data_IF_399947603728
#
_entry.id   IF_399947603728
#
_cell.length_a   1.000
_cell.length_b   1.000
_cell.length_c   1.000
_cell.angle_alpha   90.00
_cell.angle_beta   90.00
_cell.angle_gamma   90.00
#
_symmetry.space_group_name_H-M   'P 1'
#
loop_
_entity.id
_entity.type
_entity.pdbx_description
1 polymer ?
#
# COMPACT_ATOMS: atom_id res chain seq x y z
N UNK A 1 24.93 -10.27 -0.94
CA UNK A 1 24.59 -8.91 -0.27
C UNK A 1 23.23 -9.03 0.42
N UNK A 2 23.48 -9.46 1.71
CA UNK A 2 22.33 -9.59 2.29
C UNK A 2 21.50 -8.55 3.33
N UNK A 3 22.14 -7.56 3.10
CA UNK A 3 21.70 -5.89 3.55
C UNK A 3 20.50 -5.41 2.38
N UNK A 4 20.28 -5.48 1.20
CA UNK A 4 19.10 -5.40 0.72
C UNK A 4 17.92 -6.49 0.88
N UNK A 5 16.83 -5.53 1.27
CA UNK A 5 15.72 -5.65 1.53
C UNK A 5 14.70 -5.88 -0.44
N UNK A 6 14.00 -7.65 -0.59
CA UNK A 6 13.42 -7.25 -1.62
C UNK A 6 12.09 -6.52 -1.41
N UNK A 7 12.07 -5.74 -3.04
CA UNK A 7 10.89 -4.66 -2.48
C UNK A 7 9.41 -5.12 -1.95
N UNK A 8 9.29 -6.46 -2.24
CA UNK A 8 7.88 -6.95 -1.92
C UNK A 8 8.00 -6.63 0.00
N UNK A 9 9.44 -7.05 0.37
CA UNK A 9 9.52 -6.68 2.19
C UNK A 9 8.57 -5.08 2.41
N UNK A 10 8.28 -3.97 1.39
CA UNK A 10 8.03 -2.81 2.09
C UNK A 10 6.37 -3.14 2.13
N UNK A 11 5.61 -4.15 1.77
CA UNK A 11 4.62 -4.51 2.52
C UNK A 11 4.62 -5.09 3.75
N UNK A 12 5.30 -5.89 4.40
CA UNK A 12 5.41 -5.70 5.90
C UNK A 12 5.08 -4.23 6.52
N UNK A 13 5.21 -3.23 5.83
CA UNK A 13 5.26 -1.68 6.63
C UNK A 13 4.22 -1.18 5.86
N UNK A 14 3.64 -1.10 4.70
CA UNK A 14 2.74 -0.26 4.00
C UNK A 14 1.32 -1.05 4.34
N UNK A 15 1.70 -2.20 4.66
CA UNK A 15 -0.08 -3.03 5.08
C UNK A 15 -0.90 -2.42 6.16
N UNK A 16 -0.43 -2.26 7.27
CA UNK A 16 -0.78 -1.77 8.12
C UNK A 16 -1.38 -0.44 8.41
N UNK A 17 -0.77 0.54 7.87
CA UNK A 17 -1.02 1.99 7.19
C UNK A 17 -2.60 1.95 6.58
N UNK A 18 -2.46 1.36 5.42
CA UNK A 18 -3.14 1.10 4.35
C UNK A 18 -4.19 0.24 4.75
N UNK A 19 -4.53 -0.84 5.49
CA UNK A 19 -5.34 -0.91 6.21
C UNK A 19 -6.19 -0.06 7.47
N UNK A 20 -5.45 0.27 8.48
CA UNK A 20 -6.20 1.27 9.01
C UNK A 20 -6.67 2.46 8.39
N UNK A 21 -6.28 3.53 7.36
CA UNK A 21 -6.74 4.24 6.44
C UNK A 21 -8.30 3.68 5.73
N UNK A 22 -8.35 2.37 5.47
CA UNK A 22 -9.36 0.92 4.38
C UNK A 22 -10.24 1.27 5.68
N UNK A 23 -10.50 0.66 6.77
CA UNK A 23 -11.35 0.30 7.59
C UNK A 23 -12.00 1.77 7.81
N UNK A 24 -11.25 2.94 8.43
CA UNK A 24 -12.07 4.13 8.75
C UNK A 24 -12.90 4.34 7.35
N UNK A 25 -12.98 3.77 6.15
CA UNK A 25 -13.56 4.38 4.91
C UNK A 25 -15.19 3.84 4.81
N UNK A 26 -15.07 2.92 5.81
CA UNK A 26 -16.64 2.07 5.92
C UNK A 26 -16.96 1.21 4.87
N UNK A 27 -15.73 0.82 3.84
CA UNK A 27 -15.51 -0.68 3.07
C UNK A 27 -16.53 -1.88 4.31
N UNK A 28 -17.27 -2.70 3.28
CA UNK A 28 -17.56 -4.21 4.22
C UNK A 28 -15.99 -4.73 3.62
N UNK A 29 -15.61 -4.72 4.78
CA UNK A 29 -13.90 -5.71 4.92
C UNK A 29 -14.38 -7.73 4.70
N UNK A 30 -15.31 -8.06 5.09
CA UNK A 30 -15.28 -9.36 4.91
C UNK A 30 -15.78 -9.94 3.07
N UNK A 31 -15.52 -8.86 2.80
CA UNK A 31 -16.07 -9.15 0.98
C UNK A 31 -14.83 -8.34 0.33
N UNK A 32 -13.54 -8.14 0.64
CA UNK A 32 -12.51 -7.62 0.40
C UNK A 32 -11.56 -8.74 -0.62
N UNK A 33 -11.49 -8.59 -1.97
CA UNK A 33 -10.68 -9.07 -2.37
C UNK A 33 -9.04 -8.13 -3.00
N UNK A 34 -8.10 -8.83 -2.64
CA UNK A 34 -6.84 -8.19 -3.47
C UNK A 34 -6.71 -8.08 -4.71
N UNK A 35 -6.81 -6.99 -5.82
CA UNK A 35 -7.03 -7.20 -6.98
C UNK A 35 -5.20 -7.15 -7.22
N UNK A 36 -4.79 -6.28 -7.01
CA UNK A 36 -3.37 -5.67 -7.54
C UNK A 36 -2.56 -5.10 -7.10
N UNK A 37 -1.24 -5.55 -7.25
CA UNK A 37 -0.04 -4.71 -5.93
C UNK A 37 0.85 -4.50 -7.15
N UNK A 38 1.32 -3.18 -6.89
CA UNK A 38 2.68 -2.42 -7.80
C UNK A 38 3.77 -1.67 -6.80
N UNK A 39 4.98 -2.13 -7.59
CA UNK A 39 5.80 -1.19 -6.36
C UNK A 39 6.88 -0.12 -7.73
N UNK A 40 6.71 1.29 -6.94
CA UNK A 40 8.18 2.06 -7.64
C UNK A 40 9.13 1.77 -6.60
N UNK A 41 10.40 1.87 -6.56
CA UNK A 41 11.35 1.14 -6.22
C UNK A 41 12.14 2.89 -6.72
N UNK A 42 12.06 3.48 -5.98
CA UNK A 42 13.34 4.88 -5.94
C UNK A 42 14.82 4.20 -5.74
N UNK A 43 14.81 3.89 -4.16
CA UNK A 43 15.89 3.18 -3.87
C UNK A 43 15.85 2.33 -3.41
N UNK A 44 16.54 0.71 -3.13
CA UNK A 44 16.21 -0.40 -2.56
C UNK A 44 16.43 -0.28 -1.06
N UNK A 45 15.83 -0.96 -0.28
CA UNK A 45 14.98 -0.80 1.21
C UNK A 45 16.48 -1.51 1.71
N UNK A 46 17.32 -1.00 2.36
CA UNK A 46 18.28 -1.49 3.25
C UNK A 46 18.09 -1.69 4.85
N UNK A 47 18.88 -2.47 5.41
CA UNK A 47 19.29 -2.68 6.58
C UNK A 47 19.62 -1.25 7.00
N UNK A 48 19.05 -1.31 8.69
CA UNK A 48 19.33 0.03 9.35
C UNK A 48 18.36 1.38 8.96
N UNK A 49 17.83 1.23 7.82
CA UNK A 49 16.48 2.33 7.63
C UNK A 49 15.60 2.34 8.64
N UNK A 50 15.46 3.79 8.66
CA UNK A 50 14.33 4.36 9.97
C UNK A 50 13.65 4.68 9.07
N UNK A 51 12.32 3.83 8.59
CA UNK A 51 11.01 4.17 7.82
C UNK A 51 9.69 4.85 8.57
N UNK A 52 9.38 6.01 7.82
CA UNK A 52 8.19 6.20 7.53
C UNK A 52 6.71 6.08 6.51
N UNK A 53 5.53 5.82 6.89
CA UNK A 53 4.53 5.44 5.97
C UNK A 53 4.09 6.53 5.77
N UNK A 54 2.75 6.69 4.69
CA UNK A 54 2.30 7.24 4.57
C UNK A 54 1.01 6.53 3.81
N UNK A 55 -0.68 6.81 3.73
CA UNK A 55 -1.13 6.11 2.69
C UNK A 55 -2.51 6.89 2.53
N UNK A 56 -2.66 7.13 0.75
CA UNK A 56 -3.91 7.56 0.49
C UNK A 56 -4.44 7.07 -0.60
N UNK A 57 -5.80 6.93 -0.62
CA UNK A 57 -6.55 6.30 -1.26
C UNK A 57 -6.68 7.55 -2.44
N UNK A 58 -6.01 6.77 -3.57
CA UNK A 58 -6.24 7.59 -4.67
C UNK A 58 -7.45 7.93 -5.90
N UNK A 59 -7.92 6.29 -5.72
CA UNK A 59 -9.53 6.03 -6.35
C UNK A 59 -10.53 5.44 -5.55
N UNK A 60 -11.40 6.03 -5.66
CA UNK A 60 -12.62 5.11 -5.19
C UNK A 60 -14.02 5.34 -5.89
N UNK A 61 -14.19 3.86 -6.36
CA UNK A 61 -15.30 3.96 -7.83
C UNK A 61 -15.95 2.74 -7.95
N UNK A 62 -17.54 2.56 -8.35
CA UNK A 62 -18.03 1.64 -8.21
C UNK A 62 -18.26 0.80 -9.76
N UNK A 63 -17.94 0.26 -9.85
CA UNK A 63 -17.69 -0.83 -11.13
C UNK A 63 -18.63 -1.87 -11.35
N UNK A 64 -19.91 -2.24 -12.29
CA UNK A 64 -20.69 -3.51 -12.38
C UNK A 64 -20.82 -3.86 -10.49
N UNK A 65 -21.67 -3.19 -10.03
CA UNK A 65 -21.90 -3.50 -8.39
C UNK A 65 -21.12 -3.74 -7.52
N UNK A 66 -19.78 -3.96 -8.16
CA UNK A 66 -18.30 -3.85 -6.92
C UNK A 66 -18.05 -2.41 -6.67
N UNK A 67 -17.02 -2.42 -5.52
CA UNK A 67 -16.58 -1.15 -5.73
C UNK A 67 -15.10 -1.58 -5.35
N UNK A 68 -14.20 -0.78 -6.26
CA UNK A 68 -12.88 -0.62 -6.41
C UNK A 68 -11.87 0.21 -5.76
N UNK A 69 -11.50 0.51 -5.04
CA UNK A 69 -10.13 1.15 -4.19
C UNK A 69 -9.26 0.84 -4.45
N UNK A 70 -8.83 2.13 -5.02
CA UNK A 70 -6.64 2.42 -5.05
C UNK A 70 -6.00 2.99 -4.03
N UNK A 71 -5.15 2.46 -2.93
CA UNK A 71 -4.31 3.15 -2.32
C UNK A 71 -2.99 3.46 -2.73
N UNK A 72 -2.29 4.28 -2.39
CA UNK A 72 -0.57 4.63 -2.76
C UNK A 72 -0.41 4.61 -1.34
N UNK A 73 1.14 3.97 -1.18
CA UNK A 73 1.59 4.15 0.16
C UNK A 73 3.02 4.20 -0.14
N UNK A 74 3.04 5.42 0.72
CA UNK A 74 4.51 6.31 0.72
C UNK A 74 5.65 5.89 1.57
N UNK A 75 6.74 5.19 1.38
CA UNK A 75 8.04 4.98 2.22
C UNK A 75 8.83 5.79 2.07
N UNK A 76 9.40 6.70 3.40
CA UNK A 76 10.47 7.85 3.49
C UNK A 76 11.03 7.56 4.71
N UNK A 77 12.35 7.48 4.03
CA UNK A 77 13.44 7.42 5.21
C UNK A 77 14.27 9.02 5.28
N UNK A 78 13.81 9.39 6.02
CA UNK A 78 13.71 11.33 6.31
C UNK A 78 13.33 11.91 5.56
N UNK A 79 13.55 12.82 4.78
CA UNK A 79 13.05 13.38 4.02
C UNK A 79 13.25 13.06 2.51
N UNK A 80 13.28 11.30 1.95
CA UNK A 80 13.36 10.86 1.02
C UNK A 80 12.24 9.95 0.63
N UNK A 81 11.83 9.81 -0.30
CA UNK A 81 10.92 8.90 -0.71
C UNK A 81 11.96 7.67 -1.14
N UNK A 82 11.49 6.88 -0.81
CA UNK A 82 12.37 5.73 -1.17
C UNK A 82 11.61 4.47 -1.78
N UNK A 83 10.21 4.37 -1.48
CA UNK A 83 9.66 3.47 -2.46
C UNK A 83 8.15 3.72 -2.63
N UNK A 84 6.87 4.25 -3.30
CA UNK A 84 5.96 4.11 -3.71
C UNK A 84 5.15 2.74 -3.95
N UNK A 85 3.99 1.91 -2.78
CA UNK A 85 3.17 0.91 -3.18
C UNK A 85 1.86 1.10 -3.65
N UNK A 86 1.46 0.21 -4.43
CA UNK A 86 -0.10 0.53 -4.50
C UNK A 86 -0.77 -0.60 -4.26
N UNK A 87 -2.04 -0.52 -4.02
CA UNK A 87 -2.53 -1.40 -3.80
C UNK A 87 -4.07 -1.52 -3.99
N UNK A 88 -4.80 -1.85 -5.01
CA UNK A 88 -6.15 -2.14 -5.21
C UNK A 88 -6.79 -3.17 -5.02
N UNK A 89 -7.78 -2.62 -3.88
CA UNK A 89 -8.94 -3.81 -3.50
C UNK A 89 -10.37 -3.50 -4.48
N UNK A 90 -10.89 -4.88 -4.36
CA UNK A 90 -12.22 -4.97 -5.13
C UNK A 90 -13.14 -5.41 -3.73
N UNK A 91 -13.90 -4.63 -3.64
CA UNK A 91 -15.01 -4.96 -2.43
C UNK A 91 -16.19 -5.69 -3.36
N UNK A 92 -16.50 -6.74 -3.35
CA UNK A 92 -17.59 -7.67 -4.42
C UNK A 92 -18.90 -7.21 -3.89
N UNK A 93 -19.74 -6.84 -4.69
CA UNK A 93 -21.09 -6.29 -4.79
C UNK A 93 -22.26 -7.52 -4.01
#
# INVERSE_FOLDING_TARGET
NLDIAPPTFSISITLDQSQSLLQSSGLDWTRVVHGEQRFEVKRPIIAGDVLTCSSTIESARNVAGNEIVTVRSDLHADSNLVVSTWSTLVVRA
#
